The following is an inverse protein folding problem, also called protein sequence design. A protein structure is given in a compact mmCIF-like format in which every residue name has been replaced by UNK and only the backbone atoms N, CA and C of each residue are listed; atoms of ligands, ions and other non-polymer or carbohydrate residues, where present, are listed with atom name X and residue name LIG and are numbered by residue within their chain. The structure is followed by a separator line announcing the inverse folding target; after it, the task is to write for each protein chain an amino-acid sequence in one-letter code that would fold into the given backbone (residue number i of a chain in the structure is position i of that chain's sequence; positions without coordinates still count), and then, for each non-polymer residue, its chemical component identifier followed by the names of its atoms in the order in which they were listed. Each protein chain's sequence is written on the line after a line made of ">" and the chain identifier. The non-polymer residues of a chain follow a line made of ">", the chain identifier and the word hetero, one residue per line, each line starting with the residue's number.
data_IF_505638826799
#
_entry.id   IF_505638826799
#
_cell.length_a   1.000
_cell.length_b   1.000
_cell.length_c   1.000
_cell.angle_alpha   90.00
_cell.angle_beta   90.00
_cell.angle_gamma   90.00
#
_symmetry.space_group_name_H-M   'P 1'
#
loop_
_entity.id
_entity.type
_entity.pdbx_description
1 polymer ?
#
# COMPACT_ATOMS: atom_id res chain seq x y z
N UNK A 1 -57.74 25.79 -47.46
CA UNK A 1 -57.56 25.27 -46.49
C UNK A 1 -56.66 23.88 -46.46
N UNK A 2 -55.41 24.72 -46.28
CA UNK A 2 -54.31 23.59 -46.44
C UNK A 2 -53.47 23.07 -45.13
N UNK A 3 -53.50 21.87 -45.14
CA UNK A 3 -53.38 20.78 -43.91
C UNK A 3 -51.88 20.90 -43.98
N UNK A 4 -51.26 21.49 -43.06
CA UNK A 4 -49.68 21.67 -42.58
C UNK A 4 -49.49 20.15 -42.18
N UNK A 5 -48.65 19.50 -42.90
CA UNK A 5 -47.67 18.29 -42.97
C UNK A 5 -47.12 18.59 -41.82
N UNK A 6 -47.43 18.25 -40.50
CA UNK A 6 -46.15 18.20 -39.39
C UNK A 6 -45.27 17.15 -39.70
N UNK A 7 -44.36 18.10 -39.71
CA UNK A 7 -42.89 17.17 -39.92
C UNK A 7 -42.55 16.69 -38.22
N UNK A 8 -42.33 15.85 -38.16
CA UNK A 8 -42.06 15.01 -36.82
C UNK A 8 -40.68 15.23 -36.14
N UNK A 9 -39.87 16.15 -35.15
CA UNK A 9 -39.18 16.26 -34.99
C UNK A 9 -38.46 15.21 -34.83
N UNK A 10 -37.09 14.78 -35.24
CA UNK A 10 -36.10 14.35 -35.72
C UNK A 10 -35.84 13.31 -34.81
N UNK A 11 -36.15 13.85 -33.33
CA UNK A 11 -35.99 13.15 -32.13
C UNK A 11 -36.99 12.26 -31.14
N UNK A 12 -38.04 12.35 -32.32
CA UNK A 12 -39.36 11.56 -31.59
C UNK A 12 -39.31 10.14 -31.51
N UNK A 13 -39.32 9.86 -30.57
CA UNK A 13 -39.52 8.54 -30.56
C UNK A 13 -41.01 7.84 -30.61
N UNK A 14 -41.18 7.07 -31.24
CA UNK A 14 -43.19 6.69 -31.32
C UNK A 14 -43.72 6.14 -30.14
N UNK A 15 -44.90 5.92 -29.43
CA UNK A 15 -44.85 5.37 -28.49
C UNK A 15 -45.14 3.65 -27.99
N UNK A 16 -45.37 3.43 -29.28
CA UNK A 16 -44.99 1.68 -29.86
C UNK A 16 -43.54 1.31 -29.50
N UNK A 17 -42.80 2.21 -29.44
CA UNK A 17 -41.23 1.97 -29.72
C UNK A 17 -40.82 2.11 -27.89
N UNK A 18 -41.64 2.80 -27.18
CA UNK A 18 -41.63 2.88 -25.74
C UNK A 18 -41.59 2.09 -24.33
N UNK A 19 -41.36 1.85 -23.64
CA UNK A 19 -40.94 0.84 -22.93
C UNK A 19 -41.05 1.33 -21.15
N UNK A 20 -42.21 2.02 -20.36
CA UNK A 20 -42.41 2.54 -18.79
C UNK A 20 -41.97 4.18 -19.44
N UNK A 21 -41.99 4.86 -20.62
CA UNK A 21 -41.60 5.73 -21.04
C UNK A 21 -40.03 6.32 -21.71
N UNK A 22 -39.50 4.71 -21.57
CA UNK A 22 -38.26 5.55 -22.07
C UNK A 22 -37.90 4.57 -23.40
N UNK A 23 -37.31 5.08 -24.51
CA UNK A 23 -36.97 4.53 -25.42
C UNK A 23 -36.53 2.82 -25.67
N UNK A 24 -37.41 2.07 -26.20
CA UNK A 24 -36.69 0.74 -26.27
C UNK A 24 -35.68 0.16 -26.96
N UNK A 25 -34.87 0.72 -27.44
CA UNK A 25 -33.74 0.67 -28.61
C UNK A 25 -32.73 0.99 -27.43
N UNK A 26 -32.72 1.97 -26.55
CA UNK A 26 -31.82 2.36 -25.45
C UNK A 26 -31.76 0.75 -24.80
N UNK A 27 -32.31 -0.08 -24.54
CA UNK A 27 -32.31 -1.09 -23.45
C UNK A 27 -30.68 -1.94 -23.78
N UNK A 28 -30.74 -1.93 -24.69
CA UNK A 28 -29.62 -3.28 -25.22
C UNK A 28 -28.58 -2.65 -24.67
N UNK A 29 -28.26 -1.45 -24.43
CA UNK A 29 -27.06 -0.27 -25.11
C UNK A 29 -26.69 -0.47 -22.99
N UNK A 30 -27.91 0.11 -22.05
CA UNK A 30 -28.15 -0.19 -20.61
C UNK A 30 -28.09 -1.55 -20.46
N UNK A 31 -28.59 -2.62 -20.85
CA UNK A 31 -27.92 -3.67 -20.52
C UNK A 31 -26.87 -4.34 -20.40
N UNK A 32 -25.93 -3.78 -21.31
CA UNK A 32 -24.87 -3.90 -21.67
C UNK A 32 -23.96 -3.40 -20.63
N UNK A 33 -24.12 -1.59 -20.51
CA UNK A 33 -23.48 -1.24 -19.14
C UNK A 33 -23.71 -1.56 -18.00
N UNK A 34 -24.81 -1.97 -17.48
CA UNK A 34 -25.29 -2.38 -16.70
C UNK A 34 -24.30 -4.24 -16.36
N UNK A 35 -24.30 -4.75 -17.30
CA UNK A 35 -23.90 -6.04 -16.76
C UNK A 35 -22.13 -5.60 -17.18
N UNK A 36 -21.91 -5.02 -17.95
CA UNK A 36 -20.29 -4.16 -17.80
C UNK A 36 -19.70 -3.69 -15.86
N UNK A 37 -21.03 -2.66 -15.48
CA UNK A 37 -20.97 -2.77 -14.02
C UNK A 37 -20.79 -3.83 -13.03
N UNK A 38 -21.80 -4.67 -12.94
CA UNK A 38 -21.67 -6.01 -12.49
C UNK A 38 -20.57 -6.39 -12.19
N UNK A 39 -19.87 -6.75 -13.97
CA UNK A 39 -18.04 -7.77 -13.63
C UNK A 39 -17.68 -6.59 -13.38
N UNK A 40 -16.91 -5.10 -13.56
CA UNK A 40 -16.33 -4.33 -12.76
C UNK A 40 -16.69 -4.70 -10.89
N UNK A 41 -17.52 -4.46 -10.29
CA UNK A 41 -18.07 -4.03 -8.88
C UNK A 41 -18.23 -5.50 -8.51
N UNK A 42 -18.32 -6.74 -9.31
CA UNK A 42 -17.88 -8.45 -8.60
C UNK A 42 -17.35 -8.94 -9.34
N UNK A 43 -16.98 -9.29 -10.56
CA UNK A 43 -16.32 -9.60 -11.31
C UNK A 43 -14.93 -9.87 -10.71
N UNK A 44 -14.77 -8.86 -11.11
CA UNK A 44 -12.82 -8.36 -11.07
C UNK A 44 -12.63 -8.94 -8.61
N UNK A 45 -13.87 -8.12 -8.13
CA UNK A 45 -13.24 -8.82 -6.96
C UNK A 45 -13.44 -10.05 -6.60
N UNK A 46 -14.52 -11.03 -6.93
CA UNK A 46 -14.62 -12.30 -6.91
C UNK A 46 -13.14 -12.79 -7.36
N UNK A 47 -12.80 -12.68 -8.58
CA UNK A 47 -11.24 -13.18 -9.25
C UNK A 47 -10.10 -12.82 -8.97
N UNK A 48 -9.89 -11.98 -7.97
CA UNK A 48 -8.83 -11.48 -7.09
C UNK A 48 -9.07 -12.36 -5.63
N UNK A 49 -10.05 -12.81 -4.93
CA UNK A 49 -10.49 -13.85 -4.31
C UNK A 49 -10.51 -14.93 -4.52
N UNK A 50 -10.67 -15.50 -5.58
CA UNK A 50 -10.35 -17.01 -6.33
C UNK A 50 -8.86 -17.36 -6.22
N UNK A 51 -8.14 -16.05 -6.80
CA UNK A 51 -6.55 -16.73 -6.54
C UNK A 51 -6.08 -17.14 -5.41
N UNK A 52 -5.43 -18.27 -4.92
CA UNK A 52 -5.69 -18.52 -3.58
C UNK A 52 -4.01 -17.99 -3.20
N UNK A 53 -4.04 -17.34 -2.81
CA UNK A 53 -2.69 -16.67 -1.52
C UNK A 53 -1.82 -17.60 -1.15
N UNK A 54 -0.66 -17.57 -1.59
CA UNK A 54 0.22 -18.63 -1.51
C UNK A 54 0.93 -18.57 -0.37
N UNK A 55 1.00 -17.74 0.25
CA UNK A 55 2.38 -16.74 1.33
C UNK A 55 1.55 -16.11 2.17
N UNK A 56 0.49 -16.30 2.49
CA UNK A 56 -0.20 -15.58 3.69
C UNK A 56 0.41 -15.67 5.45
N UNK A 57 0.94 -14.71 5.71
CA UNK A 57 1.38 -15.17 7.01
C UNK A 57 0.29 -15.14 8.06
N UNK A 58 0.78 -16.05 8.88
CA UNK A 58 0.41 -16.87 9.98
C UNK A 58 1.18 -16.59 11.21
N UNK A 59 0.17 -16.56 11.97
CA UNK A 59 0.49 -16.29 13.55
C UNK A 59 1.79 -16.58 14.35
N UNK A 60 3.00 -16.00 14.90
CA UNK A 60 3.97 -16.55 15.61
C UNK A 60 4.98 -16.71 14.18
N UNK A 61 4.94 -16.13 13.08
CA UNK A 61 5.61 -16.01 11.92
C UNK A 61 6.31 -14.97 12.18
N UNK A 62 7.82 -14.47 12.16
CA UNK A 62 8.73 -13.54 12.22
C UNK A 62 9.40 -13.49 10.90
N UNK A 63 9.83 -12.25 9.83
CA UNK A 63 10.07 -12.22 9.20
C UNK A 63 11.51 -11.91 9.58
N UNK A 64 12.61 -12.22 8.45
CA UNK A 64 14.07 -11.87 8.99
C UNK A 64 14.70 -10.48 7.75
N UNK A 65 14.86 -9.57 8.30
CA UNK A 65 15.28 -8.38 7.54
C UNK A 65 17.09 -8.64 7.03
N UNK A 66 17.27 -9.82 7.12
CA UNK A 66 19.12 -9.80 7.00
C UNK A 66 20.28 -9.26 7.88
N UNK A 67 21.40 -10.04 8.41
CA UNK A 67 22.16 -9.53 9.12
C UNK A 67 21.43 -10.46 10.96
N UNK A 68 20.78 -10.88 10.87
CA UNK A 68 19.64 -11.33 12.18
C UNK A 68 19.04 -10.29 12.62
N UNK A 69 18.58 -9.66 11.86
CA UNK A 69 17.73 -8.19 12.02
C UNK A 69 16.43 -9.27 11.75
N UNK A 70 15.03 -9.11 12.88
CA UNK A 70 13.59 -9.72 12.84
C UNK A 70 12.92 -8.12 13.02
N UNK A 71 11.77 -8.79 12.08
CA UNK A 71 9.94 -8.20 12.72
C UNK A 71 8.94 -9.03 12.61
N UNK A 72 7.95 -8.87 13.43
CA UNK A 72 6.69 -9.76 13.53
C UNK A 72 5.70 -8.90 12.43
N UNK A 73 5.48 -9.50 11.15
CA UNK A 73 4.33 -8.89 10.59
C UNK A 73 3.35 -9.17 10.87
N UNK A 74 1.89 -8.05 10.60
CA UNK A 74 0.95 -8.40 10.77
C UNK A 74 -0.23 -9.37 10.11
N UNK A 75 -0.43 -10.95 10.81
CA UNK A 75 -1.17 -11.55 10.80
C UNK A 75 -1.91 -11.34 9.39
N UNK A 76 -2.20 -12.54 8.70
CA UNK A 76 -3.08 -12.41 7.72
C UNK A 76 -2.51 -11.54 6.16
N UNK A 77 -1.94 -10.97 6.33
CA UNK A 77 -0.77 -9.96 5.34
C UNK A 77 -0.35 -10.88 4.42
N UNK A 78 0.13 -11.29 3.23
CA UNK A 78 0.61 -11.59 2.07
C UNK A 78 2.40 -11.63 2.08
N UNK A 79 3.15 -12.60 2.07
CA UNK A 79 4.61 -11.90 1.52
C UNK A 79 4.87 -12.16 -0.15
N UNK A 80 4.69 -11.07 -0.31
CA UNK A 80 5.25 -11.09 -2.27
C UNK A 80 6.34 -11.08 -2.33
N UNK A 81 7.78 -10.58 -1.32
CA UNK A 81 9.20 -11.10 -1.12
C UNK A 81 9.28 -11.01 0.32
N UNK A 82 10.51 -11.56 0.26
CA UNK A 82 11.41 -11.57 1.62
C UNK A 82 11.85 -12.93 2.22
N UNK A 83 12.03 -13.20 3.14
CA UNK A 83 11.77 -14.17 3.54
C UNK A 83 11.59 -14.21 4.97
N UNK A 84 11.41 -15.62 5.78
CA UNK A 84 10.52 -15.72 7.43
C UNK A 84 11.65 -16.19 8.35
N UNK A 85 12.05 -16.08 9.17
CA UNK A 85 13.27 -16.38 9.96
C UNK A 85 12.91 -17.68 10.25
N UNK A 86 14.43 -18.44 10.35
CA UNK A 86 14.81 -20.25 10.24
C UNK A 86 14.63 -20.68 8.93
N UNK A 87 14.49 -19.74 7.55
CA UNK A 87 14.53 -20.18 5.95
C UNK A 87 15.88 -19.25 5.67
N UNK A 88 16.38 -19.99 4.93
CA UNK A 88 18.28 -19.11 4.60
C UNK A 88 17.95 -18.01 3.93
N UNK A 89 17.84 -16.60 4.26
CA UNK A 89 17.57 -14.98 4.25
C UNK A 89 18.42 -14.58 2.58
N UNK A 90 17.90 -14.45 1.77
CA UNK A 90 18.52 -14.15 0.65
C UNK A 90 18.45 -12.58 0.46
N UNK A 91 17.53 -11.99 0.80
CA UNK A 91 16.97 -10.63 0.53
C UNK A 91 17.48 -9.74 1.32
N UNK A 92 17.83 -8.67 1.17
CA UNK A 92 17.74 -7.36 2.31
C UNK A 92 15.79 -6.76 2.25
N UNK A 93 15.25 -7.13 1.38
CA UNK A 93 14.01 -6.26 0.87
C UNK A 93 12.67 -7.54 1.15
N UNK A 94 11.95 -6.94 1.80
CA UNK A 94 10.95 -7.48 2.09
C UNK A 94 9.51 -6.77 1.55
N UNK A 95 8.30 -7.45 1.27
CA UNK A 95 6.87 -6.72 0.87
C UNK A 95 5.89 -7.75 1.38
N UNK A 96 5.12 -6.90 1.82
CA UNK A 96 3.65 -7.04 2.26
C UNK A 96 2.71 -6.62 1.69
N UNK A 97 1.85 -7.38 1.94
CA UNK A 97 0.54 -6.82 0.68
C UNK A 97 -0.66 -7.22 1.50
N UNK A 98 -1.90 -6.02 1.62
CA UNK A 98 -3.29 -6.54 2.04
C UNK A 98 -4.16 -5.56 1.60
N UNK A 99 -5.19 -6.11 0.42
CA UNK A 99 -6.47 -5.29 0.75
C UNK A 99 -6.20 -3.67 -0.29
N UNK A 100 -4.59 -4.37 -1.13
CA UNK A 100 -4.69 -2.43 -1.42
C UNK A 100 -3.80 -1.76 -0.82
N UNK A 101 -3.10 -1.99 0.63
CA UNK A 101 -2.23 -1.36 1.31
C UNK A 101 -0.49 -2.13 1.37
N UNK A 102 0.39 -1.76 0.81
CA UNK A 102 1.50 -2.37 0.81
C UNK A 102 2.55 -2.33 1.86
N UNK A 103 3.08 -2.72 2.69
CA UNK A 103 4.54 -2.34 3.50
C UNK A 103 5.59 -3.07 2.99
N UNK A 104 6.72 -1.99 2.30
CA UNK A 104 7.89 -2.30 1.92
C UNK A 104 9.20 -1.80 3.33
N UNK A 105 10.14 -2.94 3.25
CA UNK A 105 11.18 -2.56 4.01
C UNK A 105 12.44 -3.26 3.72
N UNK A 106 13.02 -2.38 3.24
CA UNK A 106 14.70 -2.29 2.78
C UNK A 106 15.36 -1.98 3.96
N UNK A 107 16.49 -2.89 4.07
CA UNK A 107 18.00 -2.87 4.46
C UNK A 107 18.99 -2.57 3.38
N UNK A 108 19.86 -1.47 3.93
CA UNK A 108 21.15 -0.88 3.65
C UNK A 108 21.92 -0.22 3.94
N UNK A 109 23.33 -0.62 3.55
CA UNK A 109 24.07 0.99 4.33
C UNK A 109 24.21 1.88 3.99
N UNK A 110 24.37 2.89 5.43
CA UNK A 110 24.12 4.46 4.92
C UNK A 110 25.01 4.87 6.28
N UNK A 111 25.59 5.87 5.98
CA UNK A 111 26.92 6.18 7.22
C UNK A 111 26.04 7.97 7.60
N UNK A 112 25.72 7.94 9.05
CA UNK A 112 24.91 9.00 9.56
C UNK A 112 23.44 8.45 10.19
N UNK A 113 22.97 9.43 10.63
CA UNK A 113 21.72 9.61 11.40
C UNK A 113 20.42 9.11 10.25
N UNK A 114 19.24 8.63 11.17
CA UNK A 114 18.28 7.93 10.41
C UNK A 114 17.60 9.26 9.95
N UNK A 115 17.44 10.47 10.17
CA UNK A 115 16.87 11.67 9.47
C UNK A 115 17.35 11.71 8.32
N UNK A 116 19.28 11.87 8.32
CA UNK A 116 19.62 12.44 7.03
C UNK A 116 19.81 11.11 5.85
N UNK A 117 19.76 9.86 6.65
CA UNK A 117 19.02 8.79 5.59
C UNK A 117 17.81 9.09 4.84
N UNK A 118 16.64 9.29 5.50
CA UNK A 118 15.03 9.61 4.66
C UNK A 118 15.56 10.70 3.98
N UNK A 119 16.07 11.70 4.08
CA UNK A 119 16.16 12.85 3.66
C UNK A 119 17.06 12.70 2.00
N UNK A 120 18.01 11.66 2.25
CA UNK A 120 19.06 11.20 1.36
C UNK A 120 17.56 10.22 0.18
N UNK A 121 16.69 9.09 1.06
CA UNK A 121 15.41 8.75 0.12
C UNK A 121 15.44 9.74 -0.48
N UNK A 122 14.50 10.67 0.23
CA UNK A 122 13.55 11.58 -0.55
C UNK A 122 13.92 12.32 -1.44
N UNK A 123 15.40 12.73 -1.66
CA UNK A 123 16.16 13.36 -2.22
C UNK A 123 16.45 12.82 -3.97
N UNK A 124 16.73 10.88 -3.39
CA UNK A 124 16.85 9.87 -4.55
C UNK A 124 15.51 9.85 -5.61
N UNK A 125 14.67 10.34 -4.74
CA UNK A 125 13.29 9.62 -4.96
C UNK A 125 12.39 10.81 -5.96
N UNK A 126 13.31 11.74 -5.68
CA UNK A 126 12.71 13.20 -6.58
C UNK A 126 11.67 13.81 -5.94
N UNK A 127 11.69 15.04 -6.69
CA UNK A 127 10.16 15.88 -6.34
C UNK A 127 8.67 14.57 -7.07
N UNK A 128 8.04 14.06 -6.19
CA UNK A 128 7.11 13.07 -6.56
C UNK A 128 5.89 14.16 -5.83
N UNK A 129 4.32 14.50 -6.61
CA UNK A 129 3.73 15.26 -6.30
C UNK A 129 2.99 14.58 -4.77
N UNK A 130 3.10 15.62 -4.01
CA UNK A 130 3.06 14.84 -3.10
C UNK A 130 3.00 15.98 -1.89
N UNK A 131 2.07 15.91 -0.53
CA UNK A 131 2.64 16.55 1.03
C UNK A 131 3.18 15.53 2.08
N UNK A 132 4.32 16.04 2.30
CA UNK A 132 4.65 15.12 3.43
C UNK A 132 4.56 15.96 4.66
N UNK A 133 4.64 15.20 5.96
CA UNK A 133 3.64 15.77 7.28
C UNK A 133 4.80 15.87 7.67
N UNK A 134 4.37 16.63 9.50
CA UNK A 134 5.70 16.97 10.19
C UNK A 134 6.84 15.51 10.42
N UNK A 135 7.66 15.41 10.29
CA UNK A 135 8.41 14.28 11.19
C UNK A 135 8.65 14.19 12.75
N UNK A 136 8.26 12.88 12.89
CA UNK A 136 8.58 12.70 14.52
C UNK A 136 9.15 11.66 14.58
N UNK A 137 9.48 11.71 15.67
CA UNK A 137 10.68 10.32 16.21
C UNK A 137 9.86 9.18 16.66
N UNK A 138 9.97 7.53 16.72
CA UNK A 138 9.26 6.07 16.78
C UNK A 138 10.77 5.35 17.79
N UNK A 139 10.10 5.15 19.02
CA UNK A 139 10.94 4.08 19.20
C UNK A 139 10.75 2.70 19.23
N UNK A 140 11.27 1.65 18.75
CA UNK A 140 10.83 0.86 18.81
C UNK A 140 11.21 -0.22 19.89
N UNK A 141 9.99 -1.68 20.29
CA UNK A 141 10.57 -2.01 21.66
C UNK A 141 12.14 -2.81 21.93
N UNK A 142 12.39 -2.79 20.74
CA UNK A 142 14.33 -3.09 21.33
C UNK A 142 14.76 -1.75 21.36
N UNK A 143 14.35 -0.52 21.64
CA UNK A 143 15.22 0.44 21.79
C UNK A 143 15.84 1.22 20.71
N UNK A 144 15.69 0.87 19.41
CA UNK A 144 15.66 1.55 18.03
C UNK A 144 15.01 2.33 17.65
N UNK A 145 15.82 3.72 17.70
CA UNK A 145 15.02 5.56 17.47
C UNK A 145 14.80 5.20 15.88
N UNK A 146 14.24 5.49 15.30
CA UNK A 146 13.88 5.93 14.40
C UNK A 146 13.06 7.82 14.10
N UNK A 147 13.00 7.61 12.90
CA UNK A 147 12.37 9.08 12.32
C UNK A 147 11.20 8.12 11.75
N UNK A 148 10.08 8.90 11.65
CA UNK A 148 8.84 8.55 10.68
C UNK A 148 8.38 10.21 10.20
N UNK A 149 7.72 10.17 9.40
CA UNK A 149 7.10 10.64 8.07
C UNK A 149 5.28 10.24 7.93
N UNK A 150 4.67 11.46 7.41
CA UNK A 150 3.43 10.69 6.91
C UNK A 150 3.71 11.54 5.48
N UNK A 151 2.96 10.67 4.41
CA UNK A 151 2.99 11.26 3.21
C UNK A 151 1.61 11.19 2.98
N UNK A 152 1.35 12.19 1.97
CA UNK A 152 0.10 12.14 1.04
C UNK A 152 0.38 12.49 -0.46
N UNK A 153 0.06 11.84 -1.48
CA UNK A 153 0.07 11.96 -2.80
C UNK A 153 -1.37 11.69 -3.71
N UNK A 154 -1.05 11.72 -5.20
CA UNK A 154 -1.83 10.79 -5.88
C UNK A 154 -1.89 9.93 -6.64
N UNK A 155 -1.04 8.90 -5.34
CA UNK A 155 -0.70 7.76 -5.90
C UNK A 155 -1.12 6.89 -4.61
N UNK A 156 -1.75 7.84 -3.64
CA UNK A 156 -2.27 7.22 -2.11
C UNK A 156 -1.48 7.82 -1.10
N UNK A 157 -2.09 7.55 0.00
CA UNK A 157 -1.54 7.76 1.24
C UNK A 157 -0.70 6.83 2.50
N UNK A 158 0.59 7.28 3.00
CA UNK A 158 1.15 6.33 4.25
C UNK A 158 2.00 7.30 4.31
N UNK A 159 3.12 6.13 5.35
CA UNK A 159 4.29 6.99 5.69
C UNK A 159 5.58 6.14 5.45
N UNK A 160 6.84 6.69 5.71
CA UNK A 160 7.96 6.57 5.80
C UNK A 160 9.02 6.37 7.01
N UNK A 161 9.33 5.68 7.16
CA UNK A 161 9.98 5.26 8.13
C UNK A 161 11.83 4.74 8.06
N UNK A 162 12.27 5.61 8.85
CA UNK A 162 14.11 5.55 9.00
C UNK A 162 14.06 4.96 10.20
N UNK A 163 15.01 3.87 10.55
CA UNK A 163 16.08 3.04 11.51
C UNK A 163 17.39 2.73 11.24
N UNK A 164 17.76 3.16 12.40
CA UNK A 164 19.58 2.82 12.58
C UNK A 164 19.78 1.08 12.85
N UNK A 165 19.92 0.17 12.50
CA UNK A 165 19.60 -1.25 13.10
C UNK A 165 20.99 -1.07 14.30
N UNK A 166 21.00 -0.40 15.47
CA UNK A 166 22.04 -0.20 16.44
C UNK A 166 21.75 0.13 17.15
N UNK A 167 22.13 0.04 18.59
CA UNK A 167 21.98 0.47 19.82
C UNK A 167 23.01 1.21 20.42
N UNK A 168 23.14 1.76 21.54
CA UNK A 168 24.32 2.51 22.11
C UNK A 168 24.74 3.68 21.75
N UNK A 169 26.19 3.94 21.12
CA UNK A 169 26.76 5.38 21.13
C UNK A 169 26.55 5.83 19.73
N UNK A 170 26.29 7.04 19.55
CA UNK A 170 25.60 7.92 18.50
C UNK A 170 26.72 6.97 16.95
N UNK A 171 28.04 7.66 17.59
CA UNK A 171 29.04 7.05 16.32
C UNK A 171 28.64 5.32 15.97
N UNK A 172 28.39 4.42 17.31
CA UNK A 172 28.30 3.32 16.63
C UNK A 172 26.59 2.96 15.88
N UNK A 173 25.55 3.85 16.34
CA UNK A 173 24.60 3.90 15.55
C UNK A 173 24.80 4.45 14.22
N UNK A 174 25.09 5.15 14.08
CA UNK A 174 25.59 6.34 13.02
C UNK A 174 26.43 5.44 11.78
N UNK A 175 27.12 4.51 12.39
CA UNK A 175 27.80 3.63 11.61
C UNK A 175 27.07 2.08 10.81
N UNK A 176 26.52 1.96 11.86
CA UNK A 176 25.34 0.72 11.58
C UNK A 176 23.93 0.87 10.37
N UNK A 177 23.87 -0.39 9.75
CA UNK A 177 22.85 -0.42 8.52
C UNK A 177 22.06 0.53 8.70
N UNK A 178 20.83 0.67 7.46
CA UNK A 178 20.07 1.37 8.09
C UNK A 178 18.97 1.01 7.30
N UNK A 179 17.45 1.18 8.18
CA UNK A 179 16.48 0.49 7.54
C UNK A 179 15.17 1.45 7.12
N UNK A 180 14.74 1.27 5.92
CA UNK A 180 13.60 2.28 5.51
C UNK A 180 11.72 0.83 5.24
N UNK A 181 11.06 1.26 5.88
CA UNK A 181 9.99 1.18 6.03
C UNK A 181 9.34 2.15 5.40
N UNK A 182 8.50 1.65 4.31
CA UNK A 182 7.60 2.10 3.26
C UNK A 182 5.75 1.78 3.78
N UNK A 183 5.33 2.22 3.83
CA UNK A 183 4.02 2.20 3.98
C UNK A 183 3.10 2.64 2.67
N UNK A 184 1.95 2.42 1.90
CA UNK A 184 1.37 2.87 0.80
C UNK A 184 -0.05 2.17 1.31
N UNK A 185 -0.84 3.17 1.38
CA UNK A 185 -2.31 3.08 1.10
C UNK A 185 -3.30 3.72 -0.30
N UNK A 186 -4.08 3.14 -0.11
CA UNK A 186 -5.53 4.54 -1.17
C UNK A 186 -5.57 5.49 -0.38
N UNK A 187 -5.91 6.20 -0.90
CA UNK A 187 -6.49 7.55 -0.78
C UNK A 187 -7.71 7.74 0.74
N UNK A 188 -7.16 8.06 1.94
CA UNK A 188 -7.94 8.12 3.22
C UNK A 188 -8.37 6.37 3.96
N UNK A 189 -7.38 5.56 3.05
CA UNK A 189 -7.61 4.38 3.73
C UNK A 189 -6.07 4.06 5.01
N UNK A 190 -5.19 4.96 5.03
CA UNK A 190 -4.21 4.45 6.36
C UNK A 190 -4.78 4.17 7.58
N UNK A 191 -5.67 4.47 8.03
CA UNK A 191 -6.23 4.94 9.09
C UNK A 191 -6.99 3.52 9.38
N UNK A 192 -7.51 2.74 8.57
CA UNK A 192 -7.30 1.37 8.73
C UNK A 192 -6.48 0.14 9.21
N UNK A 193 -4.72 0.64 8.50
CA UNK A 193 -3.78 0.00 9.09
C UNK A 193 -3.16 0.40 9.71
N UNK A 194 -3.57 1.67 10.71
CA UNK A 194 -2.64 2.51 11.44
C UNK A 194 -2.02 1.54 12.49
N UNK A 195 -2.57 1.11 13.21
CA UNK A 195 -2.61 -0.12 14.74
C UNK A 195 -1.43 -1.12 14.18
N UNK A 196 -1.85 -1.84 12.95
CA UNK A 196 -0.71 -2.83 12.48
C UNK A 196 0.36 -2.63 12.04
N UNK A 197 0.56 -1.53 11.23
CA UNK A 197 1.88 -0.71 11.05
C UNK A 197 2.57 -0.07 12.25
N UNK A 198 1.65 0.23 13.05
CA UNK A 198 2.79 0.58 14.40
C UNK A 198 2.93 -0.35 15.12
N UNK A 199 2.12 -1.71 15.55
CA UNK A 199 2.57 -2.85 15.75
C UNK A 199 3.63 -3.23 14.80
N UNK A 200 3.65 -3.07 13.94
CA UNK A 200 4.90 -3.81 13.34
C UNK A 200 6.28 -3.38 13.25
N UNK A 201 6.21 -1.90 13.48
CA UNK A 201 7.29 -0.76 13.16
C UNK A 201 7.58 -0.98 15.07
N UNK A 202 6.73 -0.95 15.59
CA UNK A 202 7.63 -1.46 17.22
C UNK A 202 7.89 -2.97 17.34
N UNK A 203 7.97 -3.52 16.64
CA UNK A 203 8.21 -5.06 16.88
C UNK A 203 9.79 -5.41 15.86
N UNK A 204 10.22 -4.77 15.45
CA UNK A 204 11.57 -4.38 14.80
C UNK A 204 12.51 -4.57 15.87
N UNK A 205 13.31 -5.34 15.65
CA UNK A 205 14.62 -5.71 16.48
C UNK A 205 15.79 -5.71 15.24
N UNK A 206 16.89 -5.10 16.10
CA UNK A 206 18.22 -5.48 15.28
C UNK A 206 18.87 -6.76 15.45
N UNK A 207 19.68 -7.09 14.61
CA UNK A 207 20.62 -8.76 14.85
C UNK A 207 21.84 -7.86 15.29
N UNK A 208 22.28 -9.35 16.05
CA UNK A 208 23.39 -9.41 16.96
C UNK A 208 24.82 -9.24 15.83
N UNK A 209 25.10 -8.16 16.49
CA UNK A 209 26.57 -8.13 15.52
C UNK A 209 27.27 -9.32 15.84
N UNK A 210 27.79 -9.38 14.87
CA UNK A 210 28.85 -10.87 14.81
C UNK A 210 30.36 -9.78 14.34
#
# INVERSE_FOLDING_TARGET
>A
MSVGTEETPRDWVPVEDRWFGLDRRTFPAGLISLAIALVLIYGLPALNAAIPWHNEIKAGQVLELGNGATAVPPVGWQLESGTLSGANATSLQVKLASGGATIELTGTSYDGTAAAFLDQVERSDGDSPGVSGRRGTLTTGAGLVGVVESRTSTGGDGIDAAFKMATGTSEAVEAAPALLVRVRTAPGQFEQSQDEVAALLRSITPGADR
#
